data_IF_007451244542
#
_entry.id   IF_007451244542
#
_cell.length_a   1.000
_cell.length_b   1.000
_cell.length_c   1.000
_cell.angle_alpha   90.00
_cell.angle_beta   90.00
_cell.angle_gamma   90.00
#
_symmetry.space_group_name_H-M   'P 1'
#
loop_
_entity.id
_entity.type
_entity.pdbx_description
1 polymer ?
#
# COMPACT_ATOMS: atom_id res chain seq x y z
N UNK A 1 16.31 -16.94 -8.86
CA UNK A 1 15.58 -16.53 -7.46
C UNK A 1 14.29 -16.70 -7.11
N UNK A 2 13.80 -16.66 -5.90
CA UNK A 2 12.42 -16.63 -5.82
C UNK A 2 12.33 -15.36 -4.65
N UNK A 3 11.69 -14.54 -5.34
CA UNK A 3 11.45 -13.34 -4.84
C UNK A 3 10.23 -13.48 -4.03
N UNK A 4 9.86 -12.55 -2.39
CA UNK A 4 9.17 -12.65 -1.53
C UNK A 4 8.60 -10.32 -1.97
N UNK A 5 7.04 -10.86 -2.47
CA UNK A 5 6.42 -9.48 -2.08
C UNK A 5 5.42 -9.47 -0.89
N UNK A 6 5.54 -8.77 0.25
CA UNK A 6 4.88 -8.84 1.42
C UNK A 6 3.56 -7.97 1.61
N UNK A 7 2.31 -8.47 1.27
CA UNK A 7 0.93 -7.77 1.43
C UNK A 7 0.62 -7.16 2.63
N UNK A 8 0.59 -5.97 2.98
CA UNK A 8 0.34 -5.12 4.08
C UNK A 8 -1.37 -5.15 4.25
N UNK A 9 -2.11 -4.56 3.59
CA UNK A 9 -3.29 -4.87 3.61
C UNK A 9 -4.20 -5.05 5.00
N UNK A 10 -4.11 -6.25 5.88
CA UNK A 10 -4.47 -6.79 6.50
C UNK A 10 -4.28 -5.60 8.15
N UNK A 11 -2.73 -4.97 8.06
CA UNK A 11 -2.14 -4.02 9.22
C UNK A 11 -3.12 -3.06 9.00
N UNK A 12 -3.32 -2.92 7.74
CA UNK A 12 -4.36 -1.25 7.44
C UNK A 12 -5.78 -1.66 8.21
N UNK A 13 -6.49 -2.88 7.37
CA UNK A 13 -7.97 -3.24 7.97
C UNK A 13 -7.68 -3.28 9.89
N UNK A 14 -6.89 -3.79 10.74
CA UNK A 14 -6.79 -3.80 12.14
C UNK A 14 -6.77 -1.97 12.36
N UNK A 15 -6.16 -1.59 11.54
CA UNK A 15 -5.64 0.19 11.90
C UNK A 15 -7.23 0.44 11.77
N UNK A 16 -7.63 0.49 10.98
CA UNK A 16 -9.42 0.87 10.40
C UNK A 16 -10.90 0.28 11.35
N UNK A 17 -10.02 -0.96 11.96
CA UNK A 17 -11.17 -0.99 13.53
C UNK A 17 -11.17 -0.43 14.50
N UNK A 18 -10.70 0.46 14.67
CA UNK A 18 -10.43 1.51 15.82
C UNK A 18 -9.94 2.84 15.52
N UNK A 19 -10.39 3.42 16.22
CA UNK A 19 -10.18 5.44 15.98
C UNK A 19 -8.63 4.82 16.13
N UNK A 20 -7.83 6.48 15.91
CA UNK A 20 -6.43 6.11 15.99
C UNK A 20 -5.68 5.67 14.54
N UNK A 21 -4.52 6.03 14.85
CA UNK A 21 -3.43 5.11 13.73
C UNK A 21 -2.40 4.11 13.85
N UNK A 22 -3.04 3.10 14.49
CA UNK A 22 -2.59 2.24 15.42
C UNK A 22 -2.98 0.59 14.87
N UNK A 23 -2.19 -0.22 14.28
CA UNK A 23 -0.92 -0.23 13.77
C UNK A 23 -0.65 0.73 12.73
N UNK A 24 0.53 1.14 12.49
CA UNK A 24 0.75 2.16 11.30
C UNK A 24 1.10 1.12 10.18
N UNK A 25 0.60 1.89 9.09
CA UNK A 25 1.23 0.77 8.09
C UNK A 25 2.47 1.11 7.19
N UNK A 26 3.53 1.76 7.25
CA UNK A 26 4.23 2.08 6.94
C UNK A 26 5.66 1.61 7.83
N UNK A 27 5.41 2.00 9.05
CA UNK A 27 6.25 1.22 9.74
C UNK A 27 6.67 -0.52 9.81
N UNK A 28 5.23 -1.07 9.56
CA UNK A 28 5.35 -2.62 9.14
C UNK A 28 5.58 -2.80 7.61
N UNK A 29 5.43 -1.89 7.00
CA UNK A 29 6.04 -2.18 5.70
C UNK A 29 7.81 -2.13 5.97
N UNK A 30 8.13 -1.25 6.24
CA UNK A 30 9.90 -0.96 7.13
C UNK A 30 10.32 -2.78 7.53
N UNK A 31 9.32 -2.92 8.36
CA UNK A 31 9.70 -4.03 9.33
C UNK A 31 9.81 -5.47 8.37
N UNK A 32 8.79 -5.55 7.41
CA UNK A 32 8.99 -6.35 6.06
C UNK A 32 10.28 -6.17 5.52
N UNK A 33 10.68 -4.76 5.10
CA UNK A 33 11.96 -4.51 4.00
C UNK A 33 13.03 -5.12 4.70
N UNK A 34 13.61 -5.02 6.13
CA UNK A 34 14.09 -5.16 6.88
C UNK A 34 14.53 -6.66 7.46
N UNK A 35 13.33 -7.16 7.11
CA UNK A 35 13.55 -8.85 7.19
C UNK A 35 13.51 -9.59 5.67
N UNK A 36 14.28 -8.71 4.68
CA UNK A 36 14.43 -8.95 3.49
C UNK A 36 13.45 -9.13 2.51
N UNK A 37 12.37 -8.81 2.75
CA UNK A 37 11.16 -8.53 1.62
C UNK A 37 11.57 -7.68 0.35
N UNK A 38 11.33 -8.54 -0.63
CA UNK A 38 11.81 -8.07 -1.82
C UNK A 38 11.08 -7.17 -3.22
N UNK A 39 9.42 -7.11 -2.00
CA UNK A 39 7.96 -6.10 -2.06
C UNK A 39 7.15 -6.00 -1.20
N UNK A 40 6.85 -4.35 -1.80
CA UNK A 40 5.87 -4.38 -0.81
C UNK A 40 4.34 -4.20 -1.46
N UNK A 41 3.18 -5.40 -1.39
CA UNK A 41 2.33 -5.24 -2.14
C UNK A 41 1.10 -4.35 -1.42
N UNK A 42 -0.09 -3.56 -1.81
CA UNK A 42 -1.32 -3.48 -1.49
C UNK A 42 -2.39 -3.27 -2.31
N UNK A 43 -3.90 -3.34 -1.65
CA UNK A 43 -4.66 -3.87 -2.65
C UNK A 43 -5.68 -2.45 -2.10
N UNK A 44 -5.58 -1.20 -2.90
CA UNK A 44 -6.49 -0.07 -2.23
C UNK A 44 -8.07 -0.64 -3.05
N UNK A 45 -8.77 0.07 -2.40
CA UNK A 45 -10.72 -0.21 -2.55
C UNK A 45 -11.17 1.05 -2.66
N UNK A 46 -12.22 1.54 -3.67
CA UNK A 46 -13.18 1.97 -3.42
C UNK A 46 -13.84 2.45 -2.03
N UNK A 47 -14.48 1.70 -1.40
CA UNK A 47 -14.88 0.91 -0.40
C UNK A 47 -13.04 1.44 1.01
N UNK A 48 -12.64 1.50 0.45
CA UNK A 48 -11.29 2.04 1.71
C UNK A 48 -11.48 1.17 2.77
N UNK A 49 -11.73 -0.35 2.64
CA UNK A 49 -11.95 -1.64 3.60
C UNK A 49 -10.61 -1.02 4.76
N UNK A 50 -9.41 -1.29 3.84
CA UNK A 50 -8.18 -1.42 3.92
C UNK A 50 -7.41 -0.24 3.63
N UNK A 51 -6.64 -0.24 2.62
CA UNK A 51 -5.62 0.81 2.05
C UNK A 51 -6.41 1.69 1.93
N UNK A 52 -6.06 2.90 1.93
CA UNK A 52 -6.59 4.13 1.87
C UNK A 52 -5.48 4.40 1.02
N UNK A 53 -5.68 5.62 0.22
CA UNK A 53 -4.92 6.23 -0.91
C UNK A 53 -3.59 7.03 0.24
N UNK A 54 -3.98 7.52 0.74
CA UNK A 54 -2.37 8.13 1.46
C UNK A 54 -1.92 6.77 1.93
N UNK A 55 -2.37 5.59 2.15
CA UNK A 55 -1.15 4.27 2.80
C UNK A 55 -0.44 4.40 1.29
N UNK A 56 -0.80 4.15 0.33
CA UNK A 56 -0.05 3.95 -0.98
C UNK A 56 0.86 4.89 -1.23
N UNK A 57 0.39 6.38 -0.93
CA UNK A 57 1.47 7.50 -1.47
C UNK A 57 2.50 7.49 -0.32
N UNK A 58 2.28 7.17 0.70
CA UNK A 58 3.22 6.67 2.12
C UNK A 58 4.26 5.90 1.40
N UNK A 59 3.79 4.29 0.76
CA UNK A 59 4.38 3.49 0.75
C UNK A 59 5.39 3.63 -0.54
N UNK A 60 4.53 4.30 -1.06
CA UNK A 60 5.81 4.71 -2.82
C UNK A 60 6.78 5.26 -2.37
N UNK A 61 6.52 6.30 -1.41
CA UNK A 61 7.98 7.08 -0.86
C UNK A 61 8.35 6.49 -0.01
N UNK A 62 8.02 5.13 0.75
CA UNK A 62 9.21 4.17 1.58
C UNK A 62 9.68 3.11 0.43
N UNK A 63 9.07 2.52 -0.37
CA UNK A 63 10.25 1.58 -1.35
C UNK A 63 11.00 2.25 -1.95
N UNK A 64 10.38 3.70 -2.66
CA UNK A 64 11.31 4.41 -3.23
C UNK A 64 12.57 4.74 -2.89
N UNK A 65 12.85 4.11 -1.77
CA UNK A 65 14.44 4.43 -1.11
C UNK A 65 14.64 3.28 -0.93
N UNK A 66 14.67 2.20 -1.57
CA UNK A 66 15.04 1.12 -1.87
C UNK A 66 15.34 0.20 -3.54
N UNK A 67 16.15 1.03 -4.13
CA UNK A 67 16.99 0.25 -5.21
C UNK A 67 16.30 -1.22 -5.82
N UNK A 68 16.57 -2.00 -4.66
CA UNK A 68 15.79 -3.52 -4.98
C UNK A 68 14.98 -3.81 -4.73
N UNK A 69 13.69 -2.98 -4.32
CA UNK A 69 12.39 -3.38 -3.27
C UNK A 69 11.49 -2.51 -4.27
N UNK A 70 10.36 -3.84 -4.75
CA UNK A 70 9.65 -3.07 -5.28
C UNK A 70 8.03 -2.86 -5.22
N UNK A 71 7.27 -1.73 -5.53
CA UNK A 71 5.69 -1.43 -4.87
C UNK A 71 4.65 -1.66 -6.10
N UNK A 72 4.25 -3.21 -5.12
CA UNK A 72 3.25 -3.78 -5.97
C UNK A 72 1.88 -3.00 -5.90
N UNK A 73 1.00 -2.10 -6.78
CA UNK A 73 -0.58 -1.79 -6.39
C UNK A 73 -1.25 -2.42 -6.98
N UNK A 74 -2.12 -3.10 -6.71
CA UNK A 74 -3.10 -4.47 -6.96
C UNK A 74 -4.47 -4.02 -6.92
N UNK A 75 -5.45 -4.00 -8.04
CA UNK A 75 -7.05 -3.96 -7.76
C UNK A 75 -7.76 -3.92 -9.07
N UNK A 76 -9.09 -3.31 -9.31
CA UNK A 76 -9.59 -3.38 -10.46
C UNK A 76 -9.37 -2.08 -10.70
N UNK A 77 -8.80 -1.55 -12.41
CA UNK A 77 -8.13 -0.64 -13.56
C UNK A 77 -9.19 0.44 -13.71
N UNK A 78 -11.01 -0.92 -13.54
CA UNK A 78 -11.79 0.05 -14.31
C UNK A 78 -12.79 0.40 -12.88
N UNK A 79 -12.44 0.34 -11.93
CA UNK A 79 -13.24 0.59 -10.84
C UNK A 79 -13.22 2.64 -10.34
N UNK A 80 -14.31 2.92 -10.34
CA UNK A 80 -14.44 4.49 -10.62
C UNK A 80 -14.41 5.40 -9.47
N UNK A 81 -13.53 6.60 -9.40
CA UNK A 81 -13.67 7.12 -8.06
C UNK A 81 -14.80 7.25 -6.88
N UNK A 82 -14.69 7.21 -5.67
CA UNK A 82 -15.57 6.76 -4.36
C UNK A 82 -15.02 7.63 -3.53
N UNK A 83 -15.41 8.58 -3.19
CA UNK A 83 -15.22 9.52 -1.79
C UNK A 83 -14.04 10.02 -1.86
N UNK A 84 -12.96 9.89 -0.84
CA UNK A 84 -11.81 10.01 -1.29
C UNK A 84 -10.86 9.10 -2.37
N UNK A 85 -11.45 8.11 -2.50
CA UNK A 85 -10.50 7.39 -3.62
C UNK A 85 -10.40 7.73 -5.29
N UNK A 86 -9.77 7.94 -5.33
CA UNK A 86 -9.34 8.87 -6.80
C UNK A 86 -9.49 7.66 -7.77
N UNK A 87 -9.85 6.77 -8.10
CA UNK A 87 -9.49 5.52 -9.23
C UNK A 87 -8.44 4.99 -8.93
N UNK A 88 -8.04 3.55 -9.23
CA UNK A 88 -6.68 3.03 -9.20
C UNK A 88 -5.86 3.28 -9.94
N UNK A 89 -6.06 3.91 -11.31
CA UNK A 89 -4.85 4.11 -12.57
C UNK A 89 -4.20 5.77 -11.79
N UNK A 90 -5.20 6.95 -11.87
CA UNK A 90 -5.01 7.88 -10.96
C UNK A 90 -4.18 7.47 -10.09
N UNK A 91 -4.34 6.71 -8.96
CA UNK A 91 -3.69 6.63 -7.83
C UNK A 91 -2.33 5.71 -8.26
N UNK A 92 -2.06 4.91 -8.87
CA UNK A 92 -0.77 4.55 -9.25
C UNK A 92 -0.19 6.00 -9.98
N UNK A 93 -0.45 6.27 -11.02
CA UNK A 93 0.13 7.61 -11.60
C UNK A 93 0.51 8.53 -10.44
N UNK A 94 -0.07 8.67 -9.44
CA UNK A 94 0.33 9.91 -8.19
C UNK A 94 1.34 8.94 -7.54
N UNK A 95 1.72 7.88 -7.77
CA UNK A 95 3.19 7.38 -6.95
C UNK A 95 3.94 7.70 -7.56
N UNK A 96 4.17 8.24 -9.24
CA UNK A 96 5.76 8.58 -10.04
C UNK A 96 6.37 7.07 -10.20
N UNK A 97 5.49 6.06 -10.51
CA UNK A 97 5.55 4.99 -10.97
C UNK A 97 5.45 4.89 -12.64
#
# INVERSE_FOLDING_TARGET
MVALSVNVNKIALIRNSREGNYPDVAAYAQTCIDAGADGITVHPRPDQRHIRPGDVLELAQLTGQYASVEFNIEGNPFAPPLDDYPGLIALVEATGA
#
